data_IF_487258058209
#
_entry.id   IF_487258058209
#
_cell.length_a   1.000
_cell.length_b   1.000
_cell.length_c   1.000
_cell.angle_alpha   90.00
_cell.angle_beta   90.00
_cell.angle_gamma   90.00
#
_symmetry.space_group_name_H-M   'P 1'
#
loop_
_entity.id
_entity.type
_entity.pdbx_description
1 polymer ?
#
# COMPACT_ATOMS: atom_id res chain seq x y z
N UNK A 1 8.41 -28.98 12.41
CA UNK A 1 8.40 -28.77 11.34
C UNK A 1 9.37 -28.43 10.48
N UNK A 2 9.82 -29.15 9.30
CA UNK A 2 10.41 -29.56 8.21
C UNK A 2 11.95 -29.15 8.54
N UNK A 3 12.91 -29.77 9.42
CA UNK A 3 14.00 -29.96 9.28
C UNK A 3 14.76 -29.98 8.16
N UNK A 4 14.44 -29.13 6.78
CA UNK A 4 15.39 -29.43 5.95
C UNK A 4 17.23 -29.90 6.48
N UNK A 5 17.46 -30.96 5.91
CA UNK A 5 18.66 -31.78 6.34
C UNK A 5 19.72 -30.38 5.64
N UNK A 6 19.88 -29.73 6.53
CA UNK A 6 21.44 -28.59 6.62
C UNK A 6 22.34 -29.33 6.64
N UNK A 7 23.27 -29.30 5.67
CA UNK A 7 24.53 -29.64 5.98
C UNK A 7 25.50 -29.08 6.64
N UNK A 8 25.85 -29.48 7.83
CA UNK A 8 26.76 -28.41 8.81
C UNK A 8 27.92 -28.33 8.32
N UNK A 9 28.45 -26.91 7.83
CA UNK A 9 29.13 -26.35 7.22
C UNK A 9 29.62 -25.19 7.27
N UNK A 10 31.20 -24.85 7.35
CA UNK A 10 31.62 -23.49 7.56
C UNK A 10 31.14 -22.78 6.92
N UNK A 11 31.06 -22.91 5.17
CA UNK A 11 30.51 -22.43 4.42
C UNK A 11 29.16 -22.38 4.38
N UNK A 12 28.21 -22.78 5.07
CA UNK A 12 26.57 -23.04 5.02
C UNK A 12 26.38 -21.78 6.13
N UNK A 13 27.14 -21.99 7.16
CA UNK A 13 26.95 -20.79 8.52
C UNK A 13 27.29 -19.13 8.01
N UNK A 14 28.29 -19.15 7.17
CA UNK A 14 28.65 -17.80 6.86
C UNK A 14 27.60 -16.97 5.97
N UNK A 15 27.25 -18.14 4.83
CA UNK A 15 26.09 -17.71 4.20
C UNK A 15 24.29 -17.56 4.87
N UNK A 16 24.34 -18.51 6.28
CA UNK A 16 22.80 -17.99 6.70
C UNK A 16 23.39 -16.62 7.45
N UNK A 17 24.44 -16.47 8.01
CA UNK A 17 24.78 -15.22 9.34
C UNK A 17 24.76 -14.37 8.11
N UNK A 18 25.08 -14.43 6.60
CA UNK A 18 24.72 -13.26 5.90
C UNK A 18 23.64 -13.20 5.24
N UNK A 19 22.68 -14.34 5.24
CA UNK A 19 21.10 -13.73 5.39
C UNK A 19 20.21 -13.27 6.43
N UNK A 20 21.03 -13.55 7.50
CA UNK A 20 19.80 -13.39 8.99
C UNK A 20 20.07 -11.75 8.65
N UNK A 21 21.93 -11.48 8.65
CA UNK A 21 21.80 -10.01 8.74
C UNK A 21 21.27 -8.95 7.71
N UNK A 22 20.94 -9.40 6.47
CA UNK A 22 20.18 -8.88 5.02
C UNK A 22 18.80 -8.95 5.63
N UNK A 23 18.12 -10.21 6.18
CA UNK A 23 16.72 -10.11 6.76
C UNK A 23 16.35 -8.91 7.81
N UNK A 24 17.05 -8.85 8.76
CA UNK A 24 17.29 -7.99 9.40
C UNK A 24 17.07 -6.30 9.24
N UNK A 25 18.23 -6.16 8.65
CA UNK A 25 18.32 -4.94 7.27
C UNK A 25 16.84 -4.62 6.83
N UNK A 26 16.24 -5.70 6.42
CA UNK A 26 15.29 -5.71 5.06
C UNK A 26 14.30 -5.53 6.17
N UNK A 27 13.92 -6.17 6.71
CA UNK A 27 12.51 -5.99 8.56
C UNK A 27 12.52 -4.32 8.52
N UNK A 28 13.84 -3.78 8.79
CA UNK A 28 13.68 -2.20 9.14
C UNK A 28 13.17 -1.48 8.10
N UNK A 29 14.13 -1.63 6.80
CA UNK A 29 13.62 -0.70 5.70
C UNK A 29 12.04 -0.85 5.47
N UNK A 30 11.64 -2.49 5.67
CA UNK A 30 9.91 -2.13 5.29
C UNK A 30 8.97 -2.04 6.50
N UNK A 31 9.78 -1.95 7.42
CA UNK A 31 9.06 -1.46 8.93
C UNK A 31 8.84 0.30 8.35
N UNK A 32 10.31 0.59 8.58
CA UNK A 32 10.33 2.62 8.08
C UNK A 32 9.21 2.70 7.00
N UNK A 33 8.94 1.72 6.23
CA UNK A 33 8.52 1.85 5.23
C UNK A 33 6.63 1.59 5.14
N UNK A 34 6.56 0.86 5.49
CA UNK A 34 5.35 0.39 6.52
C UNK A 34 4.62 1.95 7.07
N UNK A 35 5.60 2.33 7.67
CA UNK A 35 5.25 3.60 8.97
C UNK A 35 4.80 4.94 8.15
N UNK A 36 6.48 5.01 7.71
CA UNK A 36 5.68 6.20 6.40
C UNK A 36 4.24 6.08 5.61
N UNK A 37 4.11 4.83 5.07
CA UNK A 37 2.91 4.72 4.33
C UNK A 37 1.60 4.93 4.84
N UNK A 38 1.94 4.07 6.50
CA UNK A 38 0.73 4.55 7.64
C UNK A 38 -0.09 5.96 7.69
N UNK A 39 1.23 6.70 7.96
CA UNK A 39 0.85 8.57 7.73
C UNK A 39 0.19 8.72 7.07
N UNK A 40 0.79 8.80 5.35
CA UNK A 40 0.14 9.39 4.50
C UNK A 40 -1.49 8.89 4.17
N UNK A 41 -1.46 7.36 4.68
CA UNK A 41 -2.90 7.04 4.82
C UNK A 41 -3.72 7.55 5.10
N UNK A 42 -3.23 8.08 6.55
CA UNK A 42 -3.81 8.48 7.71
C UNK A 42 -4.25 10.03 7.37
N UNK A 43 -3.73 10.87 6.51
CA UNK A 43 -3.45 12.25 6.28
C UNK A 43 -4.38 12.03 4.84
N UNK A 44 -4.52 11.09 4.26
CA UNK A 44 -5.64 10.94 2.76
C UNK A 44 -6.90 10.58 3.72
N UNK A 45 -7.27 9.63 4.66
CA UNK A 45 -8.10 9.10 5.20
C UNK A 45 -8.55 10.90 5.81
N UNK A 46 -8.26 12.00 6.45
CA UNK A 46 -8.83 12.53 6.79
C UNK A 46 -9.03 14.27 5.83
N UNK A 47 -8.53 13.95 4.21
CA UNK A 47 -8.62 14.54 3.58
C UNK A 47 -10.04 13.82 2.86
N UNK A 48 -10.06 13.32 2.85
CA UNK A 48 -10.88 11.72 1.97
C UNK A 48 -12.43 11.92 3.24
N UNK A 49 -12.75 12.52 4.54
CA UNK A 49 -13.62 12.57 5.15
C UNK A 49 -13.97 14.00 5.03
N UNK A 50 -12.96 15.28 4.76
CA UNK A 50 -13.11 16.34 5.05
C UNK A 50 -13.96 17.01 3.09
N UNK A 51 -13.54 16.07 2.21
CA UNK A 51 -13.83 16.69 1.00
C UNK A 51 -15.26 15.81 0.87
N UNK A 52 -15.57 14.38 1.52
CA UNK A 52 -17.16 13.80 1.32
C UNK A 52 -17.73 14.16 2.36
N UNK A 53 -17.28 15.10 3.51
CA UNK A 53 -18.63 15.82 4.00
C UNK A 53 -19.01 17.15 3.01
N UNK A 54 -18.30 17.86 2.78
CA UNK A 54 -18.53 18.85 1.49
C UNK A 54 -19.59 18.03 0.25
N UNK A 55 -18.81 17.25 -0.67
CA UNK A 55 -19.92 16.57 -1.59
C UNK A 55 -21.17 16.64 -0.81
N UNK A 56 -21.43 15.73 0.16
CA UNK A 56 -22.38 15.60 1.02
C UNK A 56 -23.56 16.57 1.03
N UNK A 57 -22.97 17.78 1.66
CA UNK A 57 -23.43 19.22 1.76
C UNK A 57 -24.11 19.56 0.24
N UNK A 58 -23.14 19.46 -0.22
CA UNK A 58 -23.21 20.47 -1.49
C UNK A 58 -24.26 19.76 -2.43
N UNK A 59 -24.22 18.21 -2.57
CA UNK A 59 -25.52 17.53 -3.16
C UNK A 59 -27.10 17.39 -2.49
N UNK A 60 -26.74 17.61 -1.31
CA UNK A 60 -28.23 18.00 -0.21
C UNK A 60 -28.51 19.53 -1.17
N UNK A 61 -28.07 20.36 -0.91
CA UNK A 61 -28.64 21.65 -1.84
C UNK A 61 -28.65 21.97 -2.91
N UNK A 62 -27.75 20.80 -3.64
CA UNK A 62 -28.07 21.10 -5.19
C UNK A 62 -29.78 19.95 -5.65
N UNK A 63 -29.93 18.88 -4.84
CA UNK A 63 -30.73 18.19 -5.17
C UNK A 63 -32.11 18.75 -4.01
N UNK A 64 -31.97 19.86 -3.20
CA UNK A 64 -32.82 20.77 -2.47
C UNK A 64 -33.20 21.72 -3.60
N UNK A 65 -32.75 22.37 -4.16
CA UNK A 65 -33.18 22.94 -5.61
C UNK A 65 -33.66 22.30 -6.83
N UNK A 66 -33.29 21.34 -7.18
CA UNK A 66 -33.89 20.30 -8.00
C UNK A 66 -35.35 19.74 -8.34
N UNK A 67 -35.31 19.37 -6.69
CA UNK A 67 -36.75 19.03 -5.98
C UNK A 67 -38.22 20.53 -6.10
N UNK A 68 -37.21 21.62 -5.81
CA UNK A 68 -38.14 22.43 -5.88
C UNK A 68 -38.47 22.89 -7.09
N UNK A 69 -37.53 22.74 -8.18
CA UNK A 69 -37.65 23.02 -9.99
C UNK A 69 -39.00 22.08 -10.09
N UNK A 70 -38.93 20.87 -9.92
CA UNK A 70 -39.35 19.04 -9.94
C UNK A 70 -41.03 19.77 -9.55
N UNK A 71 -41.05 20.69 -8.54
CA UNK A 71 -42.52 20.93 -8.06
C UNK A 71 -43.11 22.13 -8.75
N UNK A 72 -42.08 22.83 -9.48
CA UNK A 72 -43.11 23.94 -10.31
C UNK A 72 -42.98 23.72 -11.68
N UNK A 73 -42.55 22.84 -12.32
CA UNK A 73 -41.69 22.45 -13.60
C UNK A 73 -42.71 20.74 -13.90
N UNK A 74 -43.28 20.96 -14.98
CA UNK A 74 -43.88 19.46 -15.58
C UNK A 74 -43.00 18.06 -15.59
N UNK A 75 -43.25 17.33 -15.53
CA UNK A 75 -42.09 16.20 -15.24
C UNK A 75 -41.53 16.29 -16.73
N UNK A 76 -42.42 16.42 -17.93
CA UNK A 76 -42.12 15.97 -19.24
C UNK A 76 -41.20 17.39 -19.58
N UNK A 77 -41.25 18.41 -19.13
CA UNK A 77 -40.70 19.33 -19.39
C UNK A 77 -38.97 19.83 -18.47
N UNK A 78 -39.29 18.94 -17.36
CA UNK A 78 -37.81 18.64 -16.80
C UNK A 78 -37.10 17.57 -17.37
N UNK A 79 -37.41 16.74 -17.80
CA UNK A 79 -37.09 15.64 -18.51
C UNK A 79 -36.55 15.98 -19.91
N UNK A 80 -37.05 16.72 -21.00
CA UNK A 80 -36.73 17.52 -22.15
C UNK A 80 -35.30 18.79 -21.59
N UNK A 81 -35.58 19.12 -20.85
CA UNK A 81 -34.10 20.47 -20.55
C UNK A 81 -32.95 19.90 -20.05
N UNK A 82 -32.99 18.07 -19.74
CA UNK A 82 -32.11 17.86 -19.23
C UNK A 82 -31.74 16.75 -19.96
N UNK A 83 -32.24 16.25 -21.14
CA UNK A 83 -32.00 15.04 -22.48
C UNK A 83 -30.47 15.35 -22.94
N UNK A 84 -30.28 16.93 -23.34
CA UNK A 84 -29.23 17.00 -24.03
C UNK A 84 -28.12 17.79 -23.53
N UNK A 85 -27.02 17.47 -22.66
CA UNK A 85 -26.33 17.88 -22.07
C UNK A 85 -24.85 18.44 -22.78
N UNK A 86 -24.93 19.90 -22.94
CA UNK A 86 -23.99 20.80 -23.72
C UNK A 86 -22.83 20.80 -23.31
N UNK A 87 -22.12 20.50 -21.92
CA UNK A 87 -20.88 20.36 -21.41
C UNK A 87 -20.52 18.66 -21.57
N UNK A 88 -19.62 18.29 -21.82
CA UNK A 88 -18.40 17.12 -22.04
C UNK A 88 -17.06 17.49 -21.29
N UNK A 89 -16.91 16.22 -20.00
CA UNK A 89 -16.10 16.62 -19.02
C UNK A 89 -14.90 15.07 -19.51
N UNK A 90 -13.66 15.21 -20.26
CA UNK A 90 -12.50 14.70 -20.19
C UNK A 90 -11.87 13.92 -19.42
N UNK A 91 -11.49 13.00 -18.94
CA UNK A 91 -10.76 13.06 -17.69
C UNK A 91 -9.67 11.95 -18.24
N UNK A 92 -8.15 12.85 -18.23
CA UNK A 92 -6.93 12.25 -18.23
C UNK A 92 -6.70 11.66 -17.22
N UNK A 93 -5.63 10.93 -17.34
CA UNK A 93 -5.05 9.72 -15.86
C UNK A 93 -3.31 9.89 -16.48
N UNK A 94 -2.73 10.47 -15.51
CA UNK A 94 -1.63 10.63 -14.98
C UNK A 94 -1.29 9.72 -13.90
N UNK A 95 0.09 8.93 -13.48
CA UNK A 95 0.29 7.84 -12.40
C UNK A 95 1.31 8.49 -11.92
N UNK A 96 1.37 8.95 -10.70
CA UNK A 96 2.52 9.43 -9.98
C UNK A 96 2.63 8.44 -8.95
N UNK A 97 4.18 8.31 -8.79
CA UNK A 97 4.48 7.04 -7.73
C UNK A 97 5.00 7.43 -6.52
N UNK A 98 3.99 7.49 -5.39
CA UNK A 98 4.47 7.65 -3.72
C UNK A 98 4.66 6.41 -2.92
N UNK A 99 5.92 6.33 -2.98
CA UNK A 99 6.76 5.11 -2.03
C UNK A 99 6.68 3.73 -2.44
N UNK A 100 6.74 3.68 -4.20
CA UNK A 100 6.41 2.90 -5.09
C UNK A 100 5.14 2.27 -4.80
N UNK A 101 4.02 3.41 -4.92
CA UNK A 101 2.67 2.61 -5.35
C UNK A 101 2.22 4.20 -6.05
N UNK A 102 1.98 3.11 -7.75
CA UNK A 102 1.75 4.05 -8.76
C UNK A 102 0.13 4.60 -8.25
N UNK A 103 0.10 5.72 -7.72
CA UNK A 103 -1.57 6.45 -7.34
C UNK A 103 -2.10 7.20 -8.56
N UNK A 104 -2.93 7.05 -9.32
CA UNK A 104 -4.18 8.26 -10.24
C UNK A 104 -4.07 9.48 -9.97
N UNK A 105 -3.32 10.61 -10.59
CA UNK A 105 -3.88 12.10 -10.80
C UNK A 105 -4.70 12.05 -11.88
N UNK A 106 -6.17 12.76 -11.55
CA UNK A 106 -6.92 13.04 -12.61
C UNK A 106 -6.56 14.62 -12.92
N UNK A 107 -6.48 14.20 -14.50
CA UNK A 107 -6.72 16.16 -14.98
C UNK A 107 -7.99 16.03 -15.78
N UNK A 108 -8.87 16.92 -15.51
CA UNK A 108 -10.24 16.56 -16.10
C UNK A 108 -10.57 18.26 -16.80
N UNK A 109 -10.34 17.80 -18.61
CA UNK A 109 -10.86 19.14 -19.23
C UNK A 109 -11.97 19.38 -19.10
N UNK A 110 -12.78 20.66 -18.88
CA UNK A 110 -14.21 21.08 -19.57
C UNK A 110 -14.39 21.50 -21.11
N UNK A 111 -14.90 21.07 -21.76
CA UNK A 111 -14.81 21.05 -23.41
C UNK A 111 -14.92 22.72 -23.48
N UNK A 112 -15.76 23.30 -22.44
CA UNK A 112 -15.85 24.73 -22.34
C UNK A 112 -15.34 25.21 -21.75
N UNK A 113 -15.23 26.78 -21.25
CA UNK A 113 -14.70 27.37 -20.25
C UNK A 113 -15.77 28.30 -19.78
N UNK A 114 -16.63 28.21 -20.65
CA UNK A 114 -17.93 29.34 -20.82
C UNK A 114 -18.85 29.51 -19.33
N UNK A 115 -19.08 29.60 -18.53
CA UNK A 115 -19.97 29.56 -17.57
C UNK A 115 -21.34 29.90 -17.87
N UNK A 116 -21.70 30.13 -19.24
CA UNK A 116 -22.91 30.34 -19.39
C UNK A 116 -23.80 28.72 -20.61
N UNK A 117 -22.25 27.63 -20.51
CA UNK A 117 -22.84 26.93 -21.99
C UNK A 117 -23.29 25.79 -20.35
N UNK A 118 -23.47 25.93 -19.02
CA UNK A 118 -23.89 25.00 -18.28
C UNK A 118 -25.49 24.44 -18.36
N UNK A 119 -25.91 25.72 -19.13
CA UNK A 119 -27.42 25.47 -19.64
C UNK A 119 -28.06 24.63 -20.24
N UNK A 120 -28.47 23.63 -20.81
CA UNK A 120 -28.73 22.82 -22.13
C UNK A 120 -29.99 23.09 -22.49
N UNK A 121 -30.84 24.03 -22.07
CA UNK A 121 -32.19 24.55 -22.43
C UNK A 121 -31.94 26.31 -22.58
N UNK A 122 -33.25 26.79 -23.07
CA UNK A 122 -33.49 28.20 -22.88
C UNK A 122 -34.59 28.36 -22.17
N UNK A 123 -34.14 29.82 -21.80
CA UNK A 123 -34.72 30.05 -20.75
C UNK A 123 -36.42 30.38 -20.68
N UNK A 124 -37.01 30.41 -21.48
CA UNK A 124 -38.36 30.82 -22.21
C UNK A 124 -39.49 30.10 -21.37
N UNK A 125 -38.90 28.60 -20.75
CA UNK A 125 -40.03 27.75 -20.15
C UNK A 125 -39.47 27.02 -19.16
N UNK A 126 -38.09 27.35 -18.20
CA UNK A 126 -37.49 26.29 -17.53
C UNK A 126 -37.58 27.74 -15.75
N UNK A 127 -37.36 26.82 -14.58
CA UNK A 127 -37.42 28.11 -13.60
C UNK A 127 -36.10 28.59 -13.23
N UNK A 128 -35.81 29.58 -12.72
CA UNK A 128 -34.41 30.25 -12.09
C UNK A 128 -34.20 28.63 -10.99
N UNK A 129 -34.57 28.49 -10.25
CA UNK A 129 -34.69 26.97 -9.21
C UNK A 129 -33.79 25.66 -10.23
N UNK A 130 -34.20 25.32 -11.28
CA UNK A 130 -32.99 24.52 -12.26
C UNK A 130 -32.24 25.15 -12.58
N UNK A 131 -31.73 26.47 -12.64
CA UNK A 131 -30.69 27.09 -13.33
C UNK A 131 -29.60 26.94 -11.64
N UNK A 132 -30.00 27.34 -10.61
CA UNK A 132 -29.35 26.92 -9.40
C UNK A 132 -29.32 25.60 -8.95
N UNK A 133 -29.67 24.73 -9.57
CA UNK A 133 -29.66 23.45 -8.96
C UNK A 133 -28.32 23.13 -9.83
N UNK A 134 -28.29 22.90 -11.12
CA UNK A 134 -27.33 23.22 -12.09
C UNK A 134 -26.06 23.54 -11.31
N UNK A 135 -26.18 24.95 -11.39
CA UNK A 135 -24.33 25.71 -11.06
C UNK A 135 -23.82 25.10 -9.90
N UNK A 136 -25.19 24.68 -8.71
CA UNK A 136 -24.60 23.92 -7.47
C UNK A 136 -23.99 22.74 -8.03
N UNK A 137 -24.41 21.93 -8.86
CA UNK A 137 -24.18 20.80 -9.61
C UNK A 137 -22.70 20.48 -10.44
N UNK A 138 -22.50 21.38 -10.47
CA UNK A 138 -21.23 21.90 -11.38
C UNK A 138 -19.73 22.20 -10.60
N UNK A 139 -20.35 22.70 -9.45
CA UNK A 139 -19.65 23.15 -8.07
C UNK A 139 -18.71 22.13 -7.73
N UNK A 140 -20.19 21.29 -6.94
CA UNK A 140 -19.60 19.87 -6.59
C UNK A 140 -18.96 19.24 -7.75
N UNK A 141 -19.79 19.15 -8.46
CA UNK A 141 -18.81 17.86 -9.52
C UNK A 141 -16.76 18.33 -9.25
N UNK A 142 -16.51 19.16 -9.15
CA UNK A 142 -15.12 19.51 -9.04
C UNK A 142 -14.71 18.51 -7.71
N UNK A 143 -15.58 18.66 -6.94
CA UNK A 143 -15.41 18.35 -5.41
C UNK A 143 -15.46 16.66 -5.31
N UNK A 144 -16.49 16.24 -6.33
CA UNK A 144 -16.59 14.78 -6.04
C UNK A 144 -15.41 14.22 -7.47
N UNK A 145 -14.95 15.18 -8.54
CA UNK A 145 -13.56 14.29 -8.85
C UNK A 145 -12.28 13.91 -7.81
N UNK A 146 -12.17 15.15 -7.10
CA UNK A 146 -11.23 15.14 -6.23
C UNK A 146 -11.25 13.90 -5.15
N UNK A 147 -12.68 14.00 -5.16
CA UNK A 147 -12.89 12.99 -3.54
C UNK A 147 -12.51 11.52 -4.39
N UNK A 148 -13.03 11.46 -5.75
CA UNK A 148 -12.35 10.06 -6.36
C UNK A 148 -11.17 9.57 -6.17
N UNK A 149 -10.37 10.59 -6.53
CA UNK A 149 -8.93 10.31 -6.64
C UNK A 149 -8.20 10.56 -5.59
N UNK A 150 -8.81 10.76 -4.47
CA UNK A 150 -8.58 10.99 -2.72
C UNK A 150 -8.89 9.42 -2.28
N UNK A 151 -9.85 9.15 -2.73
CA UNK A 151 -10.43 7.66 -2.01
C UNK A 151 -9.64 6.62 -2.79
N UNK A 152 -9.79 6.64 -4.42
CA UNK A 152 -8.74 5.71 -4.82
C UNK A 152 -6.87 5.23 -4.78
N UNK A 153 -6.61 6.88 -4.24
CA UNK A 153 -5.34 6.78 -3.59
C UNK A 153 -5.21 6.30 -2.11
N UNK A 154 -6.02 6.28 -1.49
CA UNK A 154 -6.22 5.97 -0.52
C UNK A 154 -6.22 4.14 -0.30
N UNK A 155 -7.17 3.40 -1.22
CA UNK A 155 -7.21 2.38 -1.63
C UNK A 155 -6.17 2.10 -2.34
N UNK A 156 -5.59 1.88 -2.48
CA UNK A 156 -4.10 1.80 -3.42
C UNK A 156 -3.00 1.51 -2.30
N UNK A 157 -3.03 2.79 -1.33
CA UNK A 157 -2.35 3.11 -0.02
C UNK A 157 -2.56 1.40 0.98
N UNK A 158 -3.64 1.62 1.16
CA UNK A 158 -4.29 0.38 2.35
C UNK A 158 -4.07 -0.75 1.52
N UNK A 159 -3.66 -1.18 0.39
CA UNK A 159 -3.28 -2.44 -0.56
C UNK A 159 -1.78 -2.96 -0.34
N UNK A 160 -1.27 -1.77 -0.69
CA UNK A 160 0.23 -2.01 -0.24
C UNK A 160 1.02 -2.00 1.32
N UNK A 161 0.17 -1.31 1.99
CA UNK A 161 0.51 -1.58 3.60
C UNK A 161 0.43 -2.96 3.90
N UNK A 162 -1.45 -3.52 3.30
CA UNK A 162 -1.42 -4.72 4.04
C UNK A 162 -0.77 -5.62 3.66
N UNK A 163 0.33 -5.48 2.12
CA UNK A 163 0.85 -6.22 1.09
C UNK A 163 2.53 -6.40 2.50
N UNK A 164 2.89 -5.08 2.59
CA UNK A 164 4.66 -4.87 3.48
C UNK A 164 3.94 -5.45 4.93
N UNK A 165 2.73 -5.26 5.26
CA UNK A 165 2.71 -5.80 6.81
C UNK A 165 2.89 -7.40 6.60
N UNK A 166 2.39 -7.78 5.64
CA UNK A 166 2.42 -9.17 5.79
C UNK A 166 4.13 -9.99 5.09
N UNK A 167 4.83 -8.89 4.69
CA UNK A 167 6.27 -9.27 4.58
C UNK A 167 7.03 -8.97 5.85
N UNK A 168 6.28 -8.41 6.32
CA UNK A 168 6.69 -7.78 7.56
C UNK A 168 7.07 -8.70 9.08
N UNK A 169 5.64 -9.11 8.77
CA UNK A 169 5.46 -10.72 9.54
C UNK A 169 5.84 -11.92 9.23
N UNK A 170 5.99 -12.53 8.19
CA UNK A 170 6.64 -13.47 7.30
C UNK A 170 8.27 -12.88 7.88
N UNK A 171 9.20 -11.79 7.68
CA UNK A 171 10.38 -11.45 8.55
C UNK A 171 10.91 -12.14 9.44
N UNK A 172 9.48 -11.46 10.67
CA UNK A 172 9.56 -10.94 11.87
C UNK A 172 9.63 -12.31 12.51
N UNK A 173 8.53 -13.33 12.11
CA UNK A 173 7.56 -14.22 13.26
C UNK A 173 8.88 -15.66 12.25
N UNK A 174 8.76 -15.77 11.34
CA UNK A 174 8.87 -16.62 10.64
C UNK A 174 10.29 -17.26 9.94
N UNK A 175 11.09 -16.03 8.89
CA UNK A 175 12.29 -16.31 8.58
C UNK A 175 13.68 -15.50 9.61
N UNK A 176 13.77 -14.70 10.23
CA UNK A 176 14.54 -14.87 11.33
C UNK A 176 14.68 -15.55 12.17
N UNK A 177 13.75 -15.89 12.73
CA UNK A 177 13.72 -16.83 14.65
C UNK A 177 14.41 -18.69 13.13
N UNK A 178 13.87 -18.63 12.14
CA UNK A 178 14.35 -19.82 11.49
C UNK A 178 15.90 -19.83 11.44
N UNK A 179 16.11 -18.76 10.37
CA UNK A 179 17.60 -18.36 10.05
C UNK A 179 18.31 -18.76 11.69
N UNK A 180 18.07 -18.30 12.67
CA UNK A 180 18.24 -18.07 14.20
C UNK A 180 18.62 -19.64 15.00
N UNK A 181 17.52 -20.15 14.72
CA UNK A 181 17.69 -21.43 15.05
C UNK A 181 18.58 -22.62 14.14
N UNK A 182 18.98 -22.35 13.07
CA UNK A 182 19.86 -23.01 12.00
C UNK A 182 20.95 -22.31 12.24
N UNK A 183 21.43 -21.39 12.54
CA UNK A 183 22.08 -20.95 12.56
C UNK A 183 22.96 -21.50 13.86
N UNK A 184 22.56 -21.51 14.97
CA UNK A 184 22.93 -22.00 16.13
C UNK A 184 22.90 -23.71 16.42
N UNK A 185 21.80 -24.23 15.33
CA UNK A 185 22.16 -25.90 15.51
C UNK A 185 23.86 -26.35 14.69
N UNK A 186 24.12 -25.34 13.51
CA UNK A 186 25.00 -25.34 12.56
C UNK A 186 26.51 -25.44 13.88
N UNK A 187 26.63 -24.22 14.35
CA UNK A 187 27.26 -23.67 15.32
C UNK A 187 27.69 -24.95 16.25
N UNK A 188 26.10 -25.28 16.87
CA UNK A 188 26.76 -26.69 17.98
C UNK A 188 27.36 -27.66 17.48
N UNK A 189 26.80 -28.34 15.80
CA UNK A 189 27.43 -29.35 15.50
C UNK A 189 28.68 -28.90 15.15
N UNK A 190 29.27 -28.05 14.96
CA UNK A 190 30.54 -27.48 14.43
C UNK A 190 31.49 -27.46 15.71
N UNK A 191 31.12 -27.09 16.68
CA UNK A 191 31.96 -27.06 17.96
C UNK A 191 31.78 -28.84 18.73
N UNK A 192 31.17 -29.27 18.41
CA UNK A 192 30.89 -31.08 18.84
C UNK A 192 31.86 -31.44 17.93
N UNK A 193 31.51 -31.56 16.58
CA UNK A 193 32.94 -32.18 15.45
C UNK A 193 33.94 -31.83 16.17
N UNK A 194 34.49 -30.55 16.28
CA UNK A 194 36.00 -29.47 16.71
C UNK A 194 36.74 -30.21 17.93
N UNK A 195 35.28 -30.36 18.97
CA UNK A 195 35.78 -31.09 20.18
C UNK A 195 36.46 -32.85 20.03
N UNK A 196 35.20 -33.22 19.34
CA UNK A 196 35.54 -34.80 19.48
C UNK A 196 36.72 -35.06 18.28
N UNK A 197 37.59 -34.16 17.18
CA UNK A 197 38.56 -34.24 16.38
C UNK A 197 39.85 -34.06 17.83
N UNK A 198 39.66 -33.02 18.54
CA UNK A 198 40.46 -32.60 19.74
C UNK A 198 40.86 -33.87 20.66
N UNK A 199 39.43 -34.40 20.93
CA UNK A 199 40.05 -35.67 21.99
C UNK A 199 40.03 -36.94 20.99
N UNK A 200 39.94 -37.22 19.83
CA UNK A 200 40.75 -38.38 19.09
C UNK A 200 42.43 -38.03 19.33
N UNK A 201 42.75 -36.56 18.79
CA UNK A 201 44.40 -35.91 18.70
C UNK A 201 44.65 -36.09 19.94
N UNK A 202 44.27 -36.00 20.52
CA UNK A 202 44.96 -36.54 22.02
C UNK A 202 45.17 -37.75 22.36
N UNK A 203 44.07 -38.47 22.16
CA UNK A 203 44.31 -40.59 22.59
C UNK A 203 45.44 -40.57 21.71
N UNK A 204 45.70 -40.40 20.10
CA UNK A 204 46.37 -40.87 19.25
C UNK A 204 47.91 -40.08 19.55
N UNK A 205 48.01 -39.05 20.28
CA UNK A 205 49.53 -38.49 21.29
C UNK A 205 49.57 -39.24 21.89
N UNK A 206 48.71 -39.63 23.14
CA UNK A 206 49.10 -40.20 23.82
C UNK A 206 49.58 -42.04 23.68
N UNK A 207 49.35 -42.83 22.40
CA UNK A 207 49.85 -43.88 22.05
C UNK A 207 50.92 -43.34 21.27
N UNK A 208 50.97 -42.29 20.51
CA UNK A 208 52.79 -42.50 20.11
C UNK A 208 53.50 -42.20 21.21
N UNK A 209 53.15 -41.44 22.10
CA UNK A 209 54.23 -41.85 23.32
C UNK A 209 54.53 -42.55 23.80
N UNK A 210 53.72 -43.50 24.32
CA UNK A 210 53.28 -45.23 24.99
C UNK A 210 53.95 -45.57 24.04
N UNK A 211 53.93 -45.91 22.97
CA UNK A 211 55.06 -46.43 21.70
C UNK A 211 56.54 -45.88 21.67
N UNK A 212 56.74 -44.84 21.95
CA UNK A 212 58.07 -44.20 21.67
C UNK A 212 58.99 -44.64 23.12
N UNK A 213 58.24 -44.71 24.47
CA UNK A 213 58.80 -45.04 25.06
C UNK A 213 59.16 -46.93 25.82
N UNK A 214 57.95 -47.63 24.69
CA UNK A 214 58.88 -48.81 24.53
C UNK A 214 59.57 -49.36 23.32
N UNK A 215 59.97 -48.17 22.73
CA UNK A 215 61.18 -48.10 21.76
C UNK A 215 62.38 -48.00 22.66
N UNK A 216 62.74 -47.39 23.64
CA UNK A 216 63.68 -47.19 24.69
C UNK A 216 64.08 -47.96 25.62
N UNK A 217 63.27 -48.81 25.56
CA UNK A 217 63.49 -50.07 26.76
C UNK A 217 64.29 -50.91 25.96
#
# INVERSE_FOLDING_TARGET
MANTAITPTRMVLNQLKGRLKTARRGHKLLKDKRDELMRQFLDNVRLNKQLRAKVEQGLTEAFGSLSVASAIMSPEMLEQSLLYPRQSVELGMIYQNIMSVNVPVYDFQTRNSDPSEIFPYGFAQTSGELDDALEKLAEVFKDMLELAQVEKTTQMLAQEIEKTRRRVNALEYVMIPELEQNIRYISMKLDENESSTKVRLMKVKEMVLEDAHHYKQ
#
